data_IF_927181311117
#
_entry.id   IF_927181311117
#
_cell.length_a   1.000
_cell.length_b   1.000
_cell.length_c   1.000
_cell.angle_alpha   90.00
_cell.angle_beta   90.00
_cell.angle_gamma   90.00
#
_symmetry.space_group_name_H-M   'P 1'
#
loop_
_entity.id
_entity.type
_entity.pdbx_description
1 polymer ?
#
# COMPACT_ATOMS: atom_id res chain seq x y z
N UNK A 1 -94.82 66.96 20.28
CA UNK A 1 -94.54 65.45 20.32
C UNK A 1 -94.18 65.26 19.10
N UNK A 2 -93.16 64.56 19.61
CA UNK A 2 -92.20 63.33 20.37
C UNK A 2 -90.93 63.06 20.06
N UNK A 3 -89.64 63.33 20.92
CA UNK A 3 -89.09 62.41 21.69
C UNK A 3 -87.44 62.09 20.13
N UNK A 4 -86.61 62.36 20.38
CA UNK A 4 -85.01 61.77 20.38
C UNK A 4 -84.92 61.14 21.36
N UNK A 5 -83.97 59.70 20.80
CA UNK A 5 -83.32 58.74 21.70
C UNK A 5 -82.51 58.28 21.03
N UNK A 6 -81.79 57.20 22.07
CA UNK A 6 -80.53 57.38 21.54
C UNK A 6 -79.67 55.92 20.79
N UNK A 7 -79.19 55.60 20.69
CA UNK A 7 -78.12 54.54 20.11
C UNK A 7 -78.63 53.00 20.40
N UNK A 8 -78.31 52.38 19.31
CA UNK A 8 -77.96 51.42 19.77
C UNK A 8 -76.53 50.86 18.87
N UNK A 9 -75.29 50.26 19.68
CA UNK A 9 -74.25 49.80 18.89
C UNK A 9 -74.48 48.20 18.87
N UNK A 10 -73.99 47.59 17.77
CA UNK A 10 -74.08 46.31 17.45
C UNK A 10 -72.46 46.18 17.46
N UNK A 11 -71.70 45.73 18.16
CA UNK A 11 -70.52 44.95 18.49
C UNK A 11 -71.19 43.66 17.27
N UNK A 12 -70.71 43.89 16.08
CA UNK A 12 -70.87 42.30 14.94
C UNK A 12 -68.90 42.25 15.02
N UNK A 13 -68.63 41.67 15.76
CA UNK A 13 -67.23 40.41 15.75
C UNK A 13 -67.57 39.84 14.30
N UNK A 14 -67.01 40.60 12.96
CA UNK A 14 -66.83 40.30 11.20
C UNK A 14 -65.75 39.85 11.55
N UNK A 15 -65.70 38.41 11.16
CA UNK A 15 -64.64 37.59 10.80
C UNK A 15 -63.38 38.62 9.92
N UNK A 16 -61.92 37.55 10.63
CA UNK A 16 -60.79 38.25 9.97
C UNK A 16 -61.01 36.77 8.74
N UNK A 17 -61.07 37.77 7.70
CA UNK A 17 -60.25 37.60 6.68
C UNK A 17 -58.64 36.67 6.09
N UNK A 18 -58.71 35.41 6.88
CA UNK A 18 -57.63 34.82 6.55
C UNK A 18 -57.46 34.91 5.38
N UNK A 19 -57.12 35.66 4.88
CA UNK A 19 -56.00 35.53 3.46
C UNK A 19 -55.98 34.58 3.31
N UNK A 20 -56.50 34.05 2.00
CA UNK A 20 -55.50 32.50 1.71
C UNK A 20 -54.03 32.26 1.32
N UNK A 21 -53.11 32.02 2.08
CA UNK A 21 -52.03 31.74 2.14
C UNK A 21 -51.50 31.20 1.11
N UNK A 22 -50.80 32.38 -0.04
CA UNK A 22 -50.43 32.27 -0.91
C UNK A 22 -49.13 31.08 -1.28
N UNK A 23 -49.73 30.01 -1.40
CA UNK A 23 -48.72 28.50 -1.11
C UNK A 23 -48.12 28.58 -2.48
N UNK A 24 -46.47 29.57 -1.63
CA UNK A 24 -45.27 29.49 -2.51
C UNK A 24 -44.87 27.98 -2.85
N UNK A 25 -45.73 27.93 -4.10
CA UNK A 25 -45.39 26.60 -4.89
C UNK A 25 -43.41 26.49 -4.62
N UNK A 26 -42.88 25.66 -3.75
CA UNK A 26 -41.62 25.93 -4.17
C UNK A 26 -41.15 25.15 -5.46
N UNK A 27 -40.63 25.70 -6.48
CA UNK A 27 -40.13 25.19 -7.66
C UNK A 27 -39.74 24.01 -7.96
N UNK A 28 -40.27 22.73 -8.77
CA UNK A 28 -39.63 21.23 -8.89
C UNK A 28 -38.66 21.48 -9.05
N UNK A 29 -37.73 22.66 -9.68
CA UNK A 29 -36.51 22.46 -10.54
C UNK A 29 -35.37 21.91 -9.28
N UNK A 30 -35.36 21.81 -8.48
CA UNK A 30 -34.37 21.26 -7.32
C UNK A 30 -34.64 19.69 -7.49
N UNK A 31 -35.83 19.32 -8.29
CA UNK A 31 -35.63 17.41 -8.57
C UNK A 31 -34.29 17.12 -9.43
N UNK A 32 -34.54 17.89 -10.40
CA UNK A 32 -33.61 17.58 -11.51
C UNK A 32 -32.07 18.17 -11.24
N UNK A 33 -31.78 19.03 -10.13
CA UNK A 33 -30.99 19.14 -10.10
C UNK A 33 -29.89 17.90 -9.24
N UNK A 34 -30.77 17.79 -7.99
CA UNK A 34 -30.41 16.43 -7.23
C UNK A 34 -30.16 15.28 -8.23
N UNK A 35 -31.17 15.30 -9.21
CA UNK A 35 -31.12 13.90 -9.77
C UNK A 35 -29.27 13.91 -10.42
N UNK A 36 -29.17 15.02 -11.29
CA UNK A 36 -27.89 15.15 -11.87
C UNK A 36 -26.73 14.71 -11.35
N UNK A 37 -26.89 15.52 -9.70
CA UNK A 37 -25.73 15.41 -8.42
C UNK A 37 -25.66 14.18 -7.81
N UNK A 38 -26.47 13.15 -7.71
CA UNK A 38 -26.33 12.11 -7.64
C UNK A 38 -25.68 11.27 -8.72
N UNK A 39 -26.45 11.00 -10.05
CA UNK A 39 -25.95 11.39 -11.38
C UNK A 39 -24.11 10.84 -11.57
N UNK A 40 -23.86 12.01 -10.88
CA UNK A 40 -22.53 12.59 -10.90
C UNK A 40 -21.88 11.76 -9.91
N UNK A 41 -22.18 11.73 -8.41
CA UNK A 41 -21.63 10.54 -7.74
C UNK A 41 -21.93 9.43 -8.02
N UNK A 42 -23.06 8.62 -8.61
CA UNK A 42 -22.35 7.10 -8.81
C UNK A 42 -22.09 7.18 -9.82
N UNK A 43 -21.42 8.35 -10.48
CA UNK A 43 -20.64 7.99 -11.70
C UNK A 43 -18.89 7.84 -11.39
N UNK A 44 -19.03 8.93 -10.44
CA UNK A 44 -17.49 8.76 -9.69
C UNK A 44 -16.90 8.15 -9.08
N UNK A 45 -17.94 7.23 -8.11
CA UNK A 45 -18.10 6.30 -7.52
C UNK A 45 -17.60 4.93 -8.54
N UNK A 46 -18.17 4.76 -9.73
CA UNK A 46 -18.44 3.83 -10.86
C UNK A 46 -17.36 3.81 -11.71
N UNK A 47 -16.60 5.11 -11.61
CA UNK A 47 -14.57 5.00 -12.29
C UNK A 47 -13.97 4.92 -11.36
N UNK A 48 -14.11 5.38 -9.70
CA UNK A 48 -13.36 5.05 -9.01
C UNK A 48 -13.05 3.63 -8.62
N UNK A 49 -14.14 2.42 -8.78
CA UNK A 49 -14.02 1.08 -8.45
C UNK A 49 -13.71 0.54 -9.92
N UNK A 50 -13.91 0.98 -10.99
CA UNK A 50 -13.52 0.85 -12.30
C UNK A 50 -11.60 0.69 -12.39
N UNK A 51 -11.25 2.07 -12.22
CA UNK A 51 -10.06 2.61 -11.39
C UNK A 51 -9.45 1.57 -10.58
N UNK A 52 -9.93 1.03 -9.38
CA UNK A 52 -8.98 0.05 -8.30
C UNK A 52 -9.07 -0.56 -9.02
N UNK A 53 -10.20 -1.61 -9.71
CA UNK A 53 -10.19 -3.21 -10.05
C UNK A 53 -9.28 -3.23 -11.14
N UNK A 54 -9.34 -1.81 -12.20
CA UNK A 54 -8.25 -2.18 -13.01
C UNK A 54 -6.57 -1.96 -12.64
N UNK A 55 -6.15 -1.10 -11.41
CA UNK A 55 -4.73 -1.12 -10.41
C UNK A 55 -5.02 -2.80 -9.86
N UNK A 56 -6.00 -3.06 -9.32
CA UNK A 56 -5.93 -4.53 -8.29
C UNK A 56 -5.84 -5.37 -9.35
N UNK A 57 -6.17 -5.41 -10.49
CA UNK A 57 -6.14 -6.61 -10.95
C UNK A 57 -5.40 -7.41 -12.10
N UNK A 58 -4.87 -5.62 -12.96
CA UNK A 58 -4.03 -6.14 -13.83
C UNK A 58 -2.12 -6.52 -13.70
N UNK A 59 -2.06 -7.38 -14.00
CA UNK A 59 -0.58 -7.91 -13.73
C UNK A 59 0.40 -7.01 -13.98
N UNK A 60 0.38 -5.80 -14.53
CA UNK A 60 1.61 -5.12 -14.72
C UNK A 60 1.65 -4.45 -13.09
N UNK A 61 1.05 -4.66 -11.94
CA UNK A 61 1.37 -3.83 -10.81
C UNK A 61 1.64 -5.29 -9.72
N UNK A 62 1.94 -6.67 -10.41
CA UNK A 62 2.67 -7.77 -9.92
C UNK A 62 4.23 -7.12 -10.28
N UNK A 63 5.10 -7.59 -9.14
CA UNK A 63 6.41 -7.88 -9.26
C UNK A 63 6.67 -9.34 -9.44
N UNK A 64 7.92 -9.11 -10.93
CA UNK A 64 8.19 -10.54 -11.56
C UNK A 64 9.81 -10.18 -11.16
N UNK A 65 10.38 -11.26 -12.01
CA UNK A 65 11.59 -11.04 -12.01
C UNK A 65 12.44 -10.27 -12.81
N UNK A 66 11.79 -9.97 -13.94
CA UNK A 66 12.42 -8.93 -14.99
C UNK A 66 11.70 -7.70 -14.18
N UNK A 67 11.32 -7.43 -13.85
CA UNK A 67 11.23 -5.84 -12.99
C UNK A 67 11.94 -5.82 -11.66
N UNK A 68 12.67 -6.88 -11.35
CA UNK A 68 13.46 -7.20 -10.11
C UNK A 68 15.10 -6.12 -10.69
N UNK A 69 15.85 -5.62 -10.46
CA UNK A 69 17.06 -5.62 -10.70
C UNK A 69 18.13 -5.70 -9.10
N UNK A 70 19.18 -6.30 -9.06
CA UNK A 70 19.72 -7.27 -7.50
C UNK A 70 21.04 -6.67 -7.98
N UNK A 71 21.23 -5.71 -6.81
CA UNK A 71 22.97 -5.07 -6.81
C UNK A 71 23.75 -5.34 -5.76
N UNK A 72 25.14 -5.14 -5.83
CA UNK A 72 26.59 -5.81 -4.77
C UNK A 72 26.13 -7.33 -4.21
N UNK A 73 25.90 -8.36 -5.19
CA UNK A 73 26.11 -9.57 -4.62
C UNK A 73 27.43 -9.94 -5.32
N UNK A 74 27.83 -10.88 -4.90
CA UNK A 74 29.16 -11.55 -4.79
C UNK A 74 29.57 -13.37 -4.71
N UNK A 75 28.87 -13.03 -3.18
CA UNK A 75 28.96 -14.69 -3.29
C UNK A 75 27.48 -15.33 -3.00
N UNK A 76 26.53 -14.31 -2.82
CA UNK A 76 25.04 -14.95 -2.89
C UNK A 76 24.51 -14.37 -4.80
N UNK A 77 23.78 -15.58 -4.97
CA UNK A 77 23.15 -15.02 -6.38
C UNK A 77 21.81 -13.88 -6.49
N UNK A 78 21.91 -12.99 -7.65
CA UNK A 78 20.60 -12.64 -7.57
C UNK A 78 19.27 -13.12 -7.51
N UNK A 79 19.25 -14.36 -8.15
CA UNK A 79 17.97 -15.13 -7.72
C UNK A 79 17.58 -15.68 -6.56
N UNK A 80 18.80 -15.67 -5.69
CA UNK A 80 18.87 -16.41 -4.59
C UNK A 80 17.68 -15.10 -3.30
N UNK A 81 18.79 -13.97 -3.60
CA UNK A 81 18.32 -12.41 -2.62
C UNK A 81 16.79 -12.30 -3.17
N UNK A 82 16.32 -12.21 -4.69
CA UNK A 82 15.14 -12.43 -5.46
C UNK A 82 13.73 -13.15 -4.74
N UNK A 83 14.32 -14.00 -4.91
CA UNK A 83 13.61 -15.33 -4.09
C UNK A 83 13.52 -14.98 -2.59
N UNK A 84 14.43 -14.71 -1.69
CA UNK A 84 14.27 -14.10 -0.23
C UNK A 84 13.56 -12.98 0.12
N UNK A 85 13.87 -12.12 -0.49
CA UNK A 85 12.85 -10.84 -0.57
C UNK A 85 11.31 -11.18 -0.44
N UNK A 86 11.11 -12.52 -1.32
CA UNK A 86 9.55 -12.65 -1.38
C UNK A 86 8.92 -11.16 -1.90
N UNK A 87 9.44 -11.03 -3.41
CA UNK A 87 9.04 -10.51 -4.07
C UNK A 87 8.14 -10.80 -5.44
N UNK A 88 8.25 -12.16 -5.51
CA UNK A 88 7.28 -12.69 -7.18
C UNK A 88 5.78 -12.91 -6.38
N UNK A 89 4.99 -12.37 -7.46
CA UNK A 89 3.83 -12.03 -7.37
C UNK A 89 3.35 -11.12 -6.27
N UNK A 90 4.07 -10.46 -5.94
CA UNK A 90 3.49 -9.58 -4.90
C UNK A 90 3.57 -8.26 -5.67
N UNK A 91 1.76 -7.59 -5.37
CA UNK A 91 1.08 -6.31 -5.96
C UNK A 91 2.39 -5.43 -5.24
N UNK A 92 2.80 -4.63 -5.94
CA UNK A 92 3.52 -3.25 -6.10
C UNK A 92 2.59 -2.04 -4.88
N UNK A 93 1.62 -2.02 -4.17
CA UNK A 93 0.78 -1.73 -3.28
C UNK A 93 1.17 -2.08 -1.81
N UNK A 94 1.51 -3.61 -1.70
CA UNK A 94 2.18 -3.78 -0.83
C UNK A 94 3.52 -4.23 -1.05
N UNK A 95 4.38 -4.15 -1.36
CA UNK A 95 6.18 -3.72 -1.46
C UNK A 95 6.37 -3.13 -0.27
N UNK A 96 6.66 -3.14 0.47
CA UNK A 96 7.38 -2.24 1.86
C UNK A 96 8.51 -2.67 2.07
N UNK A 97 9.24 -1.57 1.41
CA UNK A 97 10.82 -1.59 1.53
C UNK A 97 11.68 -2.02 2.94
N UNK A 98 10.92 -1.47 3.59
CA UNK A 98 11.75 -2.06 5.49
C UNK A 98 11.03 -3.30 5.64
N UNK A 99 9.93 -3.90 5.62
CA UNK A 99 9.55 -5.12 5.40
C UNK A 99 10.55 -6.09 4.61
N UNK A 100 10.59 -5.81 3.74
CA UNK A 100 11.65 -6.82 2.30
C UNK A 100 13.29 -6.75 2.96
N UNK A 101 13.50 -5.65 3.29
CA UNK A 101 15.22 -5.25 4.18
C UNK A 101 15.11 -6.20 5.42
N UNK A 102 14.27 -6.06 6.25
CA UNK A 102 14.77 -6.89 7.44
C UNK A 102 14.20 -8.62 6.95
N UNK A 103 13.54 -8.85 6.16
CA UNK A 103 13.55 -10.48 6.00
C UNK A 103 15.02 -10.77 5.10
N UNK A 104 15.35 -10.13 3.91
CA UNK A 104 16.45 -10.36 3.06
C UNK A 104 17.75 -10.69 4.34
N UNK A 105 17.96 -9.37 5.24
CA UNK A 105 18.59 -9.97 6.44
C UNK A 105 18.59 -11.06 7.63
N UNK A 106 17.13 -10.92 7.83
CA UNK A 106 16.93 -12.42 8.56
C UNK A 106 17.06 -14.29 7.97
N UNK A 107 16.99 -13.90 6.08
CA UNK A 107 17.09 -15.08 5.43
C UNK A 107 18.12 -15.21 5.01
N UNK A 108 19.26 -14.12 4.81
CA UNK A 108 20.52 -15.03 3.99
C UNK A 108 21.29 -13.80 5.57
N UNK A 109 21.73 -14.40 6.44
CA UNK A 109 22.95 -13.90 7.28
C UNK A 109 24.24 -13.73 6.81
N UNK A 110 24.63 -13.74 5.39
CA UNK A 110 25.28 -13.49 4.53
C UNK A 110 25.49 -12.25 4.53
N UNK A 111 24.55 -11.81 4.20
CA UNK A 111 24.34 -9.63 4.25
C UNK A 111 24.34 -9.20 5.64
N UNK A 112 25.12 -8.11 5.51
CA UNK A 112 25.44 -7.10 6.10
C UNK A 112 24.36 -5.69 6.02
N UNK A 113 23.93 -5.34 4.76
CA UNK A 113 23.02 -4.72 4.36
C UNK A 113 22.00 -4.92 3.18
N UNK A 114 21.00 -4.33 3.08
CA UNK A 114 20.29 -4.52 2.40
C UNK A 114 18.95 -3.33 1.87
N UNK A 115 19.45 -2.55 1.40
CA UNK A 115 18.43 -1.66 0.61
C UNK A 115 17.22 -1.57 -0.15
N UNK A 116 16.11 -1.49 -0.58
CA UNK A 116 15.27 -1.94 -1.67
C UNK A 116 14.20 -0.30 -1.89
N UNK A 117 13.77 -0.16 -3.54
CA UNK A 117 12.97 0.48 -3.20
C UNK A 117 12.61 0.43 -4.71
N UNK A 118 11.15 0.29 -4.24
CA UNK A 118 10.10 -0.10 -5.24
C UNK A 118 9.14 0.93 -6.19
N UNK A 119 8.96 0.68 -7.22
CA UNK A 119 8.67 1.91 -8.37
C UNK A 119 7.28 1.98 -8.89
N UNK A 120 6.41 2.06 -9.73
CA UNK A 120 5.42 2.04 -9.99
C UNK A 120 5.54 1.80 -11.73
N UNK A 121 5.03 0.72 -12.24
CA UNK A 121 4.10 0.06 -12.01
C UNK A 121 3.68 -1.39 -10.97
N UNK A 122 5.13 -1.76 -11.01
CA UNK A 122 6.13 -2.66 -10.93
C UNK A 122 7.77 -3.05 -10.93
N UNK A 123 8.18 -1.99 -10.58
CA UNK A 123 10.13 -2.14 -10.69
C UNK A 123 10.77 -1.85 -9.38
N UNK A 124 11.61 -2.50 -8.72
CA UNK A 124 12.02 -2.94 -7.71
C UNK A 124 13.82 -2.57 -8.11
N UNK A 125 14.44 -1.72 -7.21
CA UNK A 125 16.02 -2.40 -7.21
C UNK A 125 16.44 -2.66 -5.63
N UNK A 126 17.22 -3.65 -5.58
CA UNK A 126 17.33 -4.33 -4.13
C UNK A 126 19.25 -4.20 -4.42
N UNK A 127 19.46 -3.27 -3.72
CA UNK A 127 20.96 -3.48 -3.34
C UNK A 127 21.61 -4.07 -2.22
N UNK A 128 22.33 -5.48 -2.04
CA UNK A 128 22.84 -5.69 -1.33
C UNK A 128 24.29 -5.13 -0.56
N UNK A 129 24.69 -5.35 0.40
CA UNK A 129 26.10 -6.06 0.55
C UNK A 129 26.66 -7.15 1.50
N UNK A 130 27.17 -7.92 0.68
CA UNK A 130 27.66 -8.77 1.98
C UNK A 130 28.97 -8.41 2.95
N UNK A 131 28.68 -9.31 4.38
CA UNK A 131 29.59 -9.48 5.28
C UNK A 131 30.95 -10.31 4.22
N UNK A 132 32.47 -10.06 5.12
CA UNK A 132 33.13 -10.25 4.69
C UNK A 132 34.14 -11.56 5.80
N UNK A 133 34.76 -12.68 4.95
CA UNK A 133 34.77 -13.46 5.78
C UNK A 133 36.38 -12.82 6.44
N UNK A 134 36.38 -13.28 7.72
CA UNK A 134 37.85 -12.61 8.47
C UNK A 134 38.33 -14.28 8.94
N UNK A 135 37.40 -14.99 9.32
CA UNK A 135 38.69 -16.57 10.30
C UNK A 135 37.20 -17.11 9.76
N UNK A 136 37.52 -18.38 9.20
CA UNK A 136 36.93 -19.82 9.17
C UNK A 136 37.10 -20.86 10.38
N UNK A 137 35.67 -20.72 11.13
CA UNK A 137 35.48 -22.02 11.96
C UNK A 137 34.98 -23.40 11.54
N UNK A 138 35.77 -24.41 12.25
CA UNK A 138 34.54 -25.77 12.17
C UNK A 138 34.09 -26.34 13.76
N UNK A 139 33.09 -26.42 13.03
CA UNK A 139 31.98 -27.15 14.19
C UNK A 139 31.99 -28.79 13.48
N UNK A 140 31.95 -29.64 14.47
CA UNK A 140 32.30 -31.24 13.73
C UNK A 140 31.99 -31.57 12.30
N UNK A 141 33.19 -30.71 11.85
CA UNK A 141 33.32 -30.81 10.17
C UNK A 141 32.28 -29.98 9.44
N UNK A 142 31.47 -28.92 9.81
CA UNK A 142 30.97 -28.10 9.08
C UNK A 142 31.66 -26.91 9.11
N UNK A 143 31.74 -25.82 8.20
CA UNK A 143 32.91 -24.81 8.32
C UNK A 143 31.90 -23.64 8.21
N UNK A 144 32.21 -22.87 9.16
CA UNK A 144 31.31 -21.24 8.75
C UNK A 144 32.60 -19.91 9.10
N UNK A 145 32.04 -19.21 8.22
CA UNK A 145 32.64 -17.85 8.24
C UNK A 145 31.71 -17.13 9.17
N UNK A 146 33.59 -16.31 10.14
CA UNK A 146 33.12 -15.60 11.17
C UNK A 146 33.67 -13.74 10.56
N UNK A 147 33.17 -13.11 10.68
CA UNK A 147 33.13 -11.55 10.16
C UNK A 147 33.76 -10.99 11.22
N UNK A 148 33.72 -9.64 11.35
CA UNK A 148 34.66 -8.83 12.08
C UNK A 148 34.01 -8.63 13.27
N UNK A 149 32.20 -8.64 13.21
CA UNK A 149 31.79 -8.51 14.45
C UNK A 149 31.38 -9.93 15.02
N UNK A 150 32.16 -10.75 14.77
CA UNK A 150 32.06 -11.96 15.53
C UNK A 150 31.00 -12.88 14.98
N UNK A 151 29.69 -12.54 13.76
CA UNK A 151 28.76 -13.47 13.26
C UNK A 151 29.40 -14.38 12.36
N UNK A 152 28.58 -15.37 12.97
CA UNK A 152 28.76 -16.85 11.86
C UNK A 152 27.80 -16.56 10.24
N UNK A 153 28.09 -17.07 9.44
CA UNK A 153 27.76 -17.70 8.37
C UNK A 153 28.11 -18.23 6.84
N UNK A 154 26.86 -19.05 6.27
CA UNK A 154 27.58 -19.95 5.78
C UNK A 154 28.64 -19.91 4.62
N UNK A 155 29.63 -21.15 4.28
CA UNK A 155 30.34 -21.44 3.14
C UNK A 155 29.72 -21.02 2.41
N UNK A 156 30.22 -20.42 1.11
CA UNK A 156 29.23 -20.99 -0.59
C UNK A 156 29.73 -21.96 -0.82
N UNK A 157 28.97 -22.76 -1.61
CA UNK A 157 29.69 -24.42 -1.70
C UNK A 157 30.95 -24.66 -2.44
N UNK A 158 31.42 -23.58 -3.16
CA UNK A 158 32.92 -23.41 -3.58
C UNK A 158 33.60 -23.20 -2.97
N UNK A 159 33.58 -22.62 -2.12
CA UNK A 159 33.93 -22.70 -1.33
C UNK A 159 34.47 -23.40 -0.10
N UNK A 160 33.49 -24.48 0.05
CA UNK A 160 33.36 -25.83 0.99
C UNK A 160 34.50 -26.95 0.58
N UNK A 161 34.55 -26.79 -0.65
CA UNK A 161 35.00 -27.97 -2.00
C UNK A 161 36.15 -27.54 -1.75
N UNK A 162 37.34 -26.08 -1.63
CA UNK A 162 38.33 -25.46 -1.65
C UNK A 162 38.95 -25.54 0.25
N UNK A 163 38.06 -25.78 1.26
CA UNK A 163 38.27 -25.55 2.48
C UNK A 163 38.31 -27.17 2.96
N UNK A 164 37.69 -27.94 2.36
CA UNK A 164 38.07 -29.90 2.07
C UNK A 164 38.85 -30.16 1.84
N UNK A 165 39.47 -29.69 0.83
CA UNK A 165 40.90 -29.95 -0.06
C UNK A 165 42.43 -29.37 0.23
N UNK A 166 42.17 -28.13 1.56
CA UNK A 166 43.30 -27.39 1.46
C UNK A 166 43.73 -27.38 2.82
N UNK A 167 43.04 -28.43 3.85
CA UNK A 167 43.29 -28.75 4.73
C UNK A 167 44.28 -30.69 5.26
N UNK A 168 44.45 -30.83 4.03
CA UNK A 168 45.18 -31.95 4.18
C UNK A 168 46.70 -31.99 4.76
N UNK A 169 46.47 -31.71 6.34
CA UNK A 169 47.93 -31.22 6.68
C UNK A 169 48.09 -33.04 6.22
N UNK A 170 49.80 -33.37 5.33
CA UNK A 170 50.20 -34.48 5.60
C UNK A 170 50.96 -34.92 6.74
#
# INVERSE_FOLDING_TARGET
>A
MGKRRWKVRYNAAGIAVIGKGRTRRRPAASSLWKRRARALVYLLLAALTFGGAWVGLDDRFYIRREGVEVRGTVRVSPDEVFQAAGLDGLHILWARSGRIERRLLASLPTLERAEVSCHLPARCVVTVAERQPRMLWDEEGRWWWIDADGLLFSLAPEEQGVAAAGWTVQ
#
